data_IF_132921105349
#
_entry.id   IF_132921105349
#
_cell.length_a   1.000
_cell.length_b   1.000
_cell.length_c   1.000
_cell.angle_alpha   90.00
_cell.angle_beta   90.00
_cell.angle_gamma   90.00
#
_symmetry.space_group_name_H-M   'P 1'
#
loop_
_entity.id
_entity.type
_entity.pdbx_description
1 polymer ?
#
# COMPACT_ATOMS: atom_id res chain seq x y z
N UNK A 1 50.56 15.13 7.43
CA UNK A 1 49.33 15.63 7.01
C UNK A 1 48.84 14.78 5.76
N UNK A 2 48.10 13.49 5.75
CA UNK A 2 47.63 12.94 4.92
C UNK A 2 47.23 11.51 4.91
N UNK A 3 46.49 11.52 6.11
CA UNK A 3 45.92 9.90 6.47
C UNK A 3 44.68 10.22 7.31
N UNK A 4 43.87 11.52 6.91
CA UNK A 4 42.93 11.59 7.39
C UNK A 4 41.29 11.72 6.73
N UNK A 5 41.47 11.75 5.49
CA UNK A 5 40.17 11.78 4.62
C UNK A 5 39.77 10.39 4.15
N UNK A 6 40.00 9.48 4.46
CA UNK A 6 39.57 8.21 4.10
C UNK A 6 38.42 7.37 5.13
N UNK A 7 38.38 7.56 5.79
CA UNK A 7 37.54 7.08 6.98
C UNK A 7 36.21 8.02 7.18
N UNK A 8 35.91 8.47 6.31
CA UNK A 8 34.25 9.33 5.91
C UNK A 8 33.40 8.99 5.25
N UNK A 9 33.91 7.84 4.29
CA UNK A 9 33.05 7.37 2.96
C UNK A 9 32.34 6.47 2.64
N UNK A 10 32.18 5.91 4.10
CA UNK A 10 31.66 4.75 3.87
C UNK A 10 29.83 4.44 4.98
N UNK A 11 29.54 5.39 5.39
CA UNK A 11 28.63 5.71 5.89
C UNK A 11 27.46 6.37 4.52
N UNK A 12 26.76 5.54 4.27
CA UNK A 12 25.43 6.05 3.31
C UNK A 12 25.57 4.95 2.29
N UNK A 13 25.00 3.47 2.33
CA UNK A 13 24.01 2.66 1.75
C UNK A 13 23.23 1.99 2.59
N UNK A 14 23.13 2.31 3.78
CA UNK A 14 21.54 2.21 4.44
C UNK A 14 20.11 2.16 3.11
N UNK A 15 20.36 1.97 2.45
CA UNK A 15 18.43 1.67 1.60
C UNK A 15 17.37 2.42 2.76
N UNK A 16 17.75 3.85 2.54
CA UNK A 16 16.15 4.39 3.67
C UNK A 16 15.72 4.09 2.59
N UNK A 17 14.82 3.01 3.17
CA UNK A 17 13.35 2.13 2.36
C UNK A 17 12.30 3.51 3.42
N UNK A 18 12.21 4.30 1.59
CA UNK A 18 11.64 5.52 2.53
C UNK A 18 10.13 5.29 1.93
N UNK A 19 9.60 4.31 2.56
CA UNK A 19 7.85 3.70 2.81
C UNK A 19 8.45 2.81 3.38
N UNK A 20 7.27 2.37 3.79
CA UNK A 20 7.02 1.67 5.53
C UNK A 20 7.06 -0.25 5.15
N UNK A 21 7.60 -0.20 3.52
CA UNK A 21 7.31 -1.60 3.10
C UNK A 21 7.32 -1.84 1.73
N UNK A 22 7.29 -2.57 0.73
CA UNK A 22 6.21 -3.52 -0.40
C UNK A 22 4.78 -3.62 0.21
N UNK A 23 4.18 -3.56 -0.27
CA UNK A 23 2.77 -3.91 -0.24
C UNK A 23 2.82 -4.88 -1.42
N UNK A 24 1.95 -6.13 -1.16
CA UNK A 24 1.64 -7.13 -2.18
C UNK A 24 0.10 -7.31 -2.36
N UNK A 25 -0.70 -7.28 -3.37
CA UNK A 25 -1.58 -7.90 -3.30
C UNK A 25 -1.92 -9.45 -3.56
N UNK A 26 -2.26 -10.22 -3.11
CA UNK A 26 -2.46 -11.58 -3.78
C UNK A 26 -4.27 -12.02 -3.85
N UNK A 27 -4.44 -11.68 -4.99
CA UNK A 27 -5.71 -12.54 -5.39
C UNK A 27 -5.77 -13.87 -6.04
N UNK A 28 -5.92 -14.43 -4.66
CA UNK A 28 -5.74 -15.95 -5.45
C UNK A 28 -7.17 -16.94 -5.62
N UNK A 29 -8.07 -15.81 -5.42
CA UNK A 29 -9.40 -16.40 -5.90
C UNK A 29 -9.58 -16.97 -7.88
N UNK A 30 -10.16 -17.54 -7.98
CA UNK A 30 -10.92 -18.26 -9.78
C UNK A 30 -11.99 -17.09 -10.01
N UNK A 31 -12.79 -16.79 -9.42
CA UNK A 31 -13.77 -16.41 -9.16
C UNK A 31 -14.66 -14.56 -9.52
N UNK A 32 -13.11 -14.40 -8.53
CA UNK A 32 -13.89 -12.95 -8.26
C UNK A 32 -12.08 -12.04 -8.04
N UNK A 33 -12.58 -10.96 -9.22
CA UNK A 33 -11.50 -9.56 -9.35
C UNK A 33 -11.67 -8.40 -8.25
N UNK A 34 -10.34 -8.78 -7.09
CA UNK A 34 -10.32 -7.42 -6.71
C UNK A 34 -10.42 -6.12 -6.84
N UNK A 35 -11.19 -5.00 -6.54
CA UNK A 35 -11.24 -3.61 -6.60
C UNK A 35 -11.43 -2.76 -5.35
N UNK A 36 -10.10 -1.89 -5.49
CA UNK A 36 -10.27 -1.33 -3.78
C UNK A 36 -9.41 0.13 -3.86
N UNK A 37 -9.28 0.44 -3.11
CA UNK A 37 -8.35 1.37 -2.27
C UNK A 37 -7.44 1.27 -1.35
N UNK A 38 -5.98 1.34 -1.97
CA UNK A 38 -5.10 1.39 -0.47
C UNK A 38 -4.84 2.23 0.12
N UNK A 39 -4.89 2.67 1.57
CA UNK A 39 -3.92 3.95 2.14
C UNK A 39 -2.95 3.01 2.56
N UNK A 40 -2.01 4.39 3.11
CA UNK A 40 -1.12 4.50 3.68
C UNK A 40 -1.02 5.29 4.87
N UNK A 41 -0.48 5.25 5.74
CA UNK A 41 -0.71 6.95 7.10
C UNK A 41 0.66 6.48 7.73
N UNK A 42 1.34 7.68 8.88
CA UNK A 42 1.77 7.68 9.55
C UNK A 42 1.33 7.00 11.00
N UNK A 43 1.67 5.89 11.68
CA UNK A 43 1.53 5.26 13.00
C UNK A 43 1.77 5.76 13.89
N UNK A 44 2.71 6.80 13.91
CA UNK A 44 3.30 7.25 15.18
C UNK A 44 3.35 8.47 15.47
N UNK A 45 2.85 9.34 14.30
CA UNK A 45 2.99 10.99 14.45
C UNK A 45 1.43 11.69 14.11
N UNK A 46 0.47 10.46 14.32
CA UNK A 46 -0.79 11.31 14.64
C UNK A 46 -1.79 10.77 13.48
N UNK A 47 -1.63 10.00 12.44
CA UNK A 47 -2.16 9.59 11.52
C UNK A 47 -2.19 10.41 9.74
N UNK A 48 -1.46 11.23 10.00
CA UNK A 48 -0.94 11.93 8.60
C UNK A 48 0.49 12.22 8.41
N UNK A 49 1.12 12.20 7.17
CA UNK A 49 0.14 12.13 5.84
C UNK A 49 -0.42 10.82 5.70
N UNK A 50 -1.54 10.81 5.11
CA UNK A 50 -2.31 10.29 4.53
C UNK A 50 -2.16 9.94 2.88
N UNK A 51 -2.20 8.40 2.29
CA UNK A 51 -1.86 8.62 0.85
C UNK A 51 -2.88 7.71 0.42
N UNK A 52 -3.43 8.17 -0.40
CA UNK A 52 -4.30 6.90 -0.62
C UNK A 52 -4.50 6.86 -2.51
N UNK A 53 -4.49 5.70 -3.00
CA UNK A 53 -4.71 4.98 -4.95
C UNK A 53 -6.12 6.26 -5.21
N UNK A 54 -5.73 6.55 -5.83
CA UNK A 54 -6.90 7.60 -6.53
C UNK A 54 -8.27 7.07 -7.05
N UNK A 55 -9.79 7.72 -6.36
CA UNK A 55 -11.05 7.67 -7.33
C UNK A 55 -10.95 8.79 -8.76
N UNK A 56 -11.34 7.97 -9.29
CA UNK A 56 -12.42 7.46 -9.77
C UNK A 56 -12.17 5.60 -10.05
N UNK A 57 -10.87 6.02 -10.31
CA UNK A 57 -10.32 4.00 -10.83
C UNK A 57 -9.95 3.79 -9.52
N UNK A 58 -10.61 2.64 -8.94
CA UNK A 58 -10.14 1.80 -7.87
C UNK A 58 -8.90 0.76 -8.25
N UNK A 59 -7.84 0.09 -7.83
CA UNK A 59 -6.87 -0.69 -7.87
C UNK A 59 -7.56 -2.17 -8.50
N UNK A 60 -7.33 -2.63 -9.65
CA UNK A 60 -8.07 -4.02 -9.80
C UNK A 60 -6.74 -4.96 -10.22
N UNK A 61 -7.10 -6.15 -9.27
CA UNK A 61 -6.36 -7.39 -8.98
C UNK A 61 -7.27 -8.40 -9.67
N UNK A 62 -6.98 -8.56 -10.66
CA UNK A 62 -7.61 -10.02 -11.43
C UNK A 62 -7.74 -11.24 -10.61
N UNK A 63 -8.81 -12.15 -10.71
CA UNK A 63 -8.54 -13.42 -10.06
C UNK A 63 -7.45 -14.16 -10.44
N UNK A 64 -6.45 -15.08 -9.65
CA UNK A 64 -5.19 -15.33 -10.09
C UNK A 64 -4.38 -14.59 -10.02
N UNK A 65 -4.47 -13.35 -10.34
CA UNK A 65 -3.46 -12.30 -9.70
C UNK A 65 -2.51 -11.66 -8.87
N UNK A 66 -1.48 -11.57 -8.70
CA UNK A 66 -0.50 -10.36 -7.94
C UNK A 66 -0.42 -9.22 -8.48
N UNK A 67 -0.65 -8.23 -7.40
CA UNK A 67 0.44 -6.84 -7.80
C UNK A 67 0.79 -6.37 -6.49
N UNK A 68 2.17 -5.83 -6.99
CA UNK A 68 3.25 -5.59 -6.14
C UNK A 68 3.19 -3.49 -6.23
N UNK A 69 3.79 -3.61 -5.13
CA UNK A 69 3.50 -1.93 -4.82
C UNK A 69 5.01 -1.69 -4.03
N UNK A 70 5.69 -1.40 -4.85
CA UNK A 70 7.33 -1.30 -4.11
C UNK A 70 7.74 -0.09 -3.30
N UNK A 71 7.20 0.54 -4.03
CA UNK A 71 7.09 2.38 -3.21
C UNK A 71 5.94 2.71 -4.56
N UNK A 72 5.93 4.28 -3.92
CA UNK A 72 4.84 5.21 -4.45
C UNK A 72 4.80 5.17 -5.95
N UNK A 73 6.08 4.99 -6.59
CA UNK A 73 6.92 5.60 -7.57
C UNK A 73 7.15 4.41 -8.71
N UNK A 74 7.77 3.38 -8.06
CA UNK A 74 8.73 2.37 -8.71
C UNK A 74 7.44 1.32 -9.13
N UNK A 75 6.38 1.40 -8.14
CA UNK A 75 5.34 0.67 -8.66
C UNK A 75 4.16 0.94 -9.84
N UNK A 76 4.39 2.21 -10.58
CA UNK A 76 3.96 2.47 -11.71
C UNK A 76 4.89 1.84 -12.84
N UNK A 77 5.69 0.89 -12.72
CA UNK A 77 6.57 0.47 -13.45
C UNK A 77 6.53 -0.95 -13.74
N UNK A 78 6.56 -1.25 -12.66
CA UNK A 78 6.51 -2.71 -12.09
C UNK A 78 4.76 -4.02 -11.87
N UNK A 79 4.09 -2.65 -11.42
CA UNK A 79 2.80 -3.47 -10.66
C UNK A 79 1.89 -3.70 -11.86
N UNK A 80 1.11 -5.03 -12.21
CA UNK A 80 0.22 -5.25 -12.50
C UNK A 80 -1.34 -4.10 -12.40
N UNK A 81 -1.62 -3.57 -11.60
CA UNK A 81 -2.43 -2.53 -11.58
C UNK A 81 -1.65 -1.10 -10.67
N UNK A 82 -1.09 -0.76 -11.63
CA UNK A 82 0.07 1.02 -11.69
C UNK A 82 -1.17 1.75 -11.13
N UNK A 83 -0.71 2.78 -9.85
CA UNK A 83 -1.52 3.88 -9.83
C UNK A 83 -0.72 5.19 -9.67
N UNK A 84 -1.22 6.18 -11.20
CA UNK A 84 -0.52 7.09 -11.79
C UNK A 84 -0.64 8.24 -10.92
N UNK A 85 -1.43 8.93 -10.02
CA UNK A 85 -2.05 9.92 -8.95
C UNK A 85 -1.63 8.99 -8.10
N UNK A 86 -1.34 9.55 -6.56
CA UNK A 86 -1.77 9.54 -5.03
C UNK A 86 -2.46 10.57 -4.46
N UNK A 87 -3.50 10.35 -3.73
CA UNK A 87 -3.78 11.01 -3.29
C UNK A 87 -3.57 11.47 -1.95
N UNK A 88 -2.90 13.12 -1.24
CA UNK A 88 -2.24 12.65 -0.04
C UNK A 88 -2.73 14.25 0.70
N UNK A 89 -3.77 13.96 1.81
CA UNK A 89 -3.84 14.36 2.98
C UNK A 89 -2.74 14.87 3.74
N UNK A 90 -2.50 16.08 4.05
CA UNK A 90 -1.36 16.18 5.22
C UNK A 90 -1.72 16.67 6.47
N UNK A 91 -3.05 17.00 7.03
CA UNK A 91 -3.94 17.02 8.19
C UNK A 91 -5.22 16.76 8.21
N UNK A 92 -6.10 16.85 9.72
CA UNK A 92 -7.30 17.09 9.87
C UNK A 92 -8.25 17.85 9.24
N UNK A 93 -8.71 17.77 8.30
CA UNK A 93 -9.60 18.75 7.30
C UNK A 93 -9.29 19.19 6.36
N UNK A 94 -7.54 18.73 6.18
CA UNK A 94 -6.96 19.31 4.79
C UNK A 94 -8.25 18.43 3.52
N UNK A 95 -7.66 19.06 2.57
CA UNK A 95 -8.22 18.80 1.19
C UNK A 95 -7.38 18.11 1.18
N UNK A 96 -7.84 16.37 0.02
CA UNK A 96 -6.53 15.62 -0.71
C UNK A 96 -6.18 16.74 -2.13
N UNK A 97 -5.04 15.87 -1.88
CA UNK A 97 -4.01 17.21 -2.80
C UNK A 97 -3.70 16.04 -3.44
N UNK A 98 -3.56 15.78 -5.00
CA UNK A 98 -3.65 14.58 -5.86
C UNK A 98 -2.10 15.05 -6.30
N UNK A 99 -0.96 14.01 -6.00
CA UNK A 99 0.34 13.72 -6.48
C UNK A 99 0.92 12.81 -7.86
N UNK A 100 1.21 13.18 -8.65
CA UNK A 100 1.81 11.80 -9.14
C UNK A 100 3.12 11.16 -9.26
N UNK A 101 2.69 9.86 -9.42
CA UNK A 101 3.81 8.81 -9.14
C UNK A 101 5.00 9.15 -9.20
N UNK A 102 5.51 10.10 -9.83
CA UNK A 102 7.03 10.53 -9.85
C UNK A 102 7.29 11.53 -8.91
N UNK A 103 6.11 12.26 -8.17
CA UNK A 103 6.30 13.51 -7.09
C UNK A 103 7.12 13.23 -6.25
N UNK A 104 8.40 13.70 -6.13
CA UNK A 104 9.81 14.07 -5.59
C UNK A 104 9.19 14.03 -3.87
N UNK A 105 8.38 14.20 -3.16
CA UNK A 105 8.21 13.69 -1.80
C UNK A 105 7.20 12.45 -1.89
N UNK A 106 7.00 11.63 -3.04
CA UNK A 106 6.42 10.18 -3.06
C UNK A 106 7.91 9.24 -3.47
N UNK A 107 8.56 10.14 -3.68
CA UNK A 107 10.02 8.58 -4.45
C UNK A 107 10.16 8.24 -3.41
N UNK A 108 11.62 7.50 -3.55
CA UNK A 108 12.17 7.13 -2.14
C UNK A 108 12.80 8.07 -1.96
N UNK A 109 12.87 8.19 -0.45
CA UNK A 109 13.99 8.89 0.36
C UNK A 109 12.70 10.33 0.69
N UNK A 110 11.59 10.67 -0.23
CA UNK A 110 10.78 11.56 0.31
C UNK A 110 10.16 11.90 2.02
N UNK A 111 9.80 12.81 1.66
CA UNK A 111 8.95 13.33 3.42
C UNK A 111 7.86 12.80 3.15
N UNK A 112 6.82 12.56 2.22
CA UNK A 112 5.65 11.74 3.22
C UNK A 112 6.14 10.48 2.57
N UNK A 113 6.87 9.95 1.80
CA UNK A 113 7.51 8.28 1.78
C UNK A 113 8.48 7.50 3.47
N UNK A 114 9.17 8.73 3.51
CA UNK A 114 9.67 8.05 4.88
C UNK A 114 9.12 8.56 6.07
N UNK A 115 7.86 8.81 6.05
CA UNK A 115 6.60 9.20 7.15
C UNK A 115 4.99 8.27 7.12
N UNK A 116 5.05 7.55 5.97
CA UNK A 116 3.76 6.41 5.53
C UNK A 116 4.21 4.94 5.20
N UNK A 117 3.33 4.07 5.93
CA UNK A 117 3.36 2.51 5.88
C UNK A 117 1.90 2.28 5.23
N UNK A 118 2.19 1.14 4.21
CA UNK A 118 0.91 0.68 4.13
C UNK A 118 0.11 0.34 5.51
N UNK A 119 -1.21 0.52 5.35
CA UNK A 119 -2.32 0.51 6.39
C UNK A 119 -3.42 -0.01 6.36
N UNK A 120 -4.32 -0.03 5.01
CA UNK A 120 -5.51 -0.36 5.22
C UNK A 120 -5.99 -0.38 3.87
N UNK A 121 -6.72 -1.31 3.31
CA UNK A 121 -7.96 -1.25 1.67
C UNK A 121 -9.05 -0.93 2.06
N UNK A 122 -9.84 -0.15 1.39
CA UNK A 122 -11.43 -0.46 0.89
C UNK A 122 -11.41 -1.35 -0.01
N UNK A 123 -12.41 -2.47 -0.01
CA UNK A 123 -12.71 -3.53 -1.54
C UNK A 123 -14.08 -3.73 -1.17
N UNK A 124 -14.26 -4.13 -2.32
CA UNK A 124 -15.24 -4.64 -2.99
C UNK A 124 -14.80 -5.98 -4.25
N UNK A 125 -15.46 -6.79 -4.48
CA UNK A 125 -14.83 -8.18 -4.79
C UNK A 125 -15.98 -8.34 -6.14
N UNK A 126 -15.49 -8.54 -7.46
CA UNK A 126 -16.11 -8.38 -8.51
C UNK A 126 -16.42 -9.94 -8.97
N UNK A 127 -17.76 -10.19 -9.92
CA UNK A 127 -17.33 -11.65 -10.84
C UNK A 127 -16.58 -11.26 -12.24
N UNK A 128 -15.59 -12.64 -11.91
CA UNK A 128 -14.39 -12.05 -12.62
C UNK A 128 -14.49 -11.62 -14.19
N UNK A 129 -13.82 -10.84 -14.72
CA UNK A 129 -14.15 -10.17 -15.59
C UNK A 129 -15.59 -9.66 -16.62
N UNK A 130 -16.23 -9.16 -14.71
CA UNK A 130 -17.16 -8.18 -14.91
C UNK A 130 -17.57 -7.08 -14.24
N UNK A 131 -18.35 -6.53 -14.14
CA UNK A 131 -18.61 -5.08 -13.20
C UNK A 131 -19.47 -5.38 -12.64
N UNK A 132 -19.83 -6.89 -12.11
CA UNK A 132 -20.92 -6.75 -10.86
C UNK A 132 -20.46 -7.42 -9.88
N UNK A 133 -20.96 -6.69 -9.02
CA UNK A 133 -19.87 -6.60 -7.44
C UNK A 133 -20.82 -8.25 -6.79
N UNK A 134 -19.76 -8.77 -5.88
CA UNK A 134 -20.19 -9.94 -5.06
C UNK A 134 -20.77 -9.34 -3.80
N UNK A 135 -22.16 -9.39 -3.28
CA UNK A 135 -22.31 -8.44 -2.38
C UNK A 135 -21.73 -8.73 -0.67
N UNK A 136 -21.89 -10.07 -0.88
CA UNK A 136 -21.32 -10.64 0.52
C UNK A 136 -19.42 -10.38 0.81
N UNK A 137 -18.53 -10.35 -0.26
CA UNK A 137 -17.37 -10.46 0.48
C UNK A 137 -16.76 -8.77 -0.13
N UNK A 138 -16.69 -8.12 0.85
CA UNK A 138 -16.08 -6.87 0.76
C UNK A 138 -16.15 -6.01 2.31
N UNK A 139 -15.37 -4.61 2.10
CA UNK A 139 -15.18 -4.32 3.12
C UNK A 139 -13.64 -3.52 3.33
N UNK A 140 -13.81 -3.01 4.75
CA UNK A 140 -12.22 -2.23 5.65
C UNK A 140 -11.39 -3.52 5.63
N UNK A 141 -10.16 -3.68 5.09
CA UNK A 141 -9.27 -4.55 5.97
C UNK A 141 -8.00 -3.65 6.60
N UNK A 142 -6.88 -4.58 7.23
CA UNK A 142 -5.79 -3.15 7.19
C UNK A 142 -4.97 -3.61 8.69
N UNK A 143 -3.77 -3.04 9.36
CA UNK A 143 -2.92 -3.34 9.59
C UNK A 143 -3.57 -3.16 11.32
N UNK A 144 -3.77 -4.04 12.30
CA UNK A 144 -4.47 -4.13 13.45
C UNK A 144 -3.47 -3.30 14.56
N UNK A 145 -2.21 -3.25 14.09
CA UNK A 145 -1.14 -2.59 14.47
C UNK A 145 -1.16 -0.54 14.29
N UNK A 146 -2.17 -0.72 13.19
CA UNK A 146 -2.69 1.08 13.13
C UNK A 146 -3.54 1.67 13.70
N UNK A 147 -3.03 2.27 15.16
CA UNK A 147 -3.78 2.68 15.79
C UNK A 147 -5.13 4.14 15.40
N UNK A 148 -4.17 4.32 13.83
CA UNK A 148 -5.11 5.38 13.32
C UNK A 148 -6.83 4.65 13.10
N UNK A 149 -6.47 3.36 12.67
CA UNK A 149 -8.10 2.94 11.69
C UNK A 149 -8.36 1.91 12.74
N UNK A 150 -9.57 1.25 13.00
CA UNK A 150 -10.58 -0.01 13.48
C UNK A 150 -10.58 -0.82 12.52
N UNK A 151 -10.02 -1.50 11.80
CA UNK A 151 -9.76 -2.00 10.47
C UNK A 151 -9.95 -3.64 11.34
N UNK A 152 -10.39 -4.92 10.93
CA UNK A 152 -10.38 -6.12 11.00
C UNK A 152 -8.71 -6.49 10.31
N UNK A 153 -7.88 -7.17 10.42
CA UNK A 153 -7.00 -7.43 9.54
C UNK A 153 -7.05 -8.91 9.31
N UNK A 154 -8.27 -9.51 9.49
CA UNK A 154 -9.15 -10.70 8.50
C UNK A 154 -10.49 -10.53 8.57
N UNK A 155 -11.21 -11.18 7.04
CA UNK A 155 -12.56 -11.34 6.62
C UNK A 155 -12.70 -12.56 6.47
N UNK A 156 -13.74 -13.22 6.98
CA UNK A 156 -14.17 -14.49 6.85
C UNK A 156 -15.70 -13.94 5.77
N UNK A 157 -15.49 -14.38 4.53
CA UNK A 157 -17.05 -14.40 3.74
C UNK A 157 -17.14 -15.55 3.08
N UNK A 158 -17.81 -16.34 4.18
CA UNK A 158 -17.61 -18.33 3.80
C UNK A 158 -19.12 -17.83 3.26
N UNK A 159 -19.53 -18.39 2.32
CA UNK A 159 -18.42 -19.44 0.87
C UNK A 159 -17.96 -18.87 -0.15
N UNK A 160 -17.90 -17.35 0.09
CA UNK A 160 -17.39 -16.61 -1.21
C UNK A 160 -16.11 -16.56 -1.15
N UNK A 161 -15.41 -16.47 0.19
CA UNK A 161 -13.96 -16.58 0.44
C UNK A 161 -13.55 -15.60 1.68
N UNK A 162 -12.22 -15.13 2.02
CA UNK A 162 -11.90 -14.55 3.07
C UNK A 162 -10.62 -13.75 2.38
N UNK A 163 -10.12 -12.49 3.32
CA UNK A 163 -9.28 -11.76 2.71
C UNK A 163 -8.50 -11.46 4.22
N UNK A 164 -7.15 -11.53 4.02
CA UNK A 164 -6.12 -11.44 5.59
C UNK A 164 -4.40 -10.05 4.78
N UNK A 165 -4.85 -9.03 6.00
CA UNK A 165 -3.44 -8.61 5.84
C UNK A 165 -2.87 -8.80 6.94
N UNK A 166 -1.79 -8.62 6.68
CA UNK A 166 -0.42 -8.44 8.11
C UNK A 166 0.87 -8.22 6.95
N UNK A 167 1.45 -8.06 8.09
CA UNK A 167 3.13 -7.22 7.74
C UNK A 167 4.31 -8.16 8.32
N UNK A 168 5.30 -8.75 7.73
CA UNK A 168 6.49 -9.26 7.61
C UNK A 168 7.37 -8.48 7.71
N UNK A 169 8.82 -8.84 8.41
CA UNK A 169 10.10 -8.51 8.14
C UNK A 169 11.15 -9.67 7.89
N UNK A 170 11.60 -9.53 6.68
CA UNK A 170 12.54 -10.55 6.10
C UNK A 170 13.88 -9.89 5.84
N UNK A 171 15.12 -10.20 6.34
CA UNK A 171 16.35 -9.39 6.00
C UNK A 171 16.56 -7.83 6.24
N UNK A 172 15.77 -7.64 6.94
CA UNK A 172 15.32 -6.02 7.31
C UNK A 172 14.25 -5.32 6.40
N UNK A 173 13.81 -5.80 5.32
CA UNK A 173 12.82 -5.52 4.73
C UNK A 173 11.35 -5.63 4.98
N UNK A 174 10.37 -4.50 5.10
CA UNK A 174 9.37 -5.16 5.27
C UNK A 174 8.55 -5.24 4.02
N UNK A 175 7.67 -6.59 4.41
CA UNK A 175 6.27 -6.57 3.21
C UNK A 175 4.95 -6.95 4.13
N UNK A 176 3.86 -5.84 3.50
CA UNK A 176 2.50 -5.70 3.72
C UNK A 176 2.32 -7.00 2.60
N UNK A 177 1.52 -7.58 3.21
CA UNK A 177 0.31 -8.23 2.25
C UNK A 177 -1.22 -8.47 2.57
N UNK A 178 -1.83 -8.06 1.21
CA UNK A 178 -3.68 -8.26 1.49
C UNK A 178 -3.43 -9.50 0.88
N UNK A 179 -3.49 -10.80 1.30
CA UNK A 179 -4.24 -12.16 0.75
C UNK A 179 -5.76 -12.34 0.54
N UNK A 180 -6.17 -12.33 -0.20
CA UNK A 180 -7.69 -12.72 -1.06
C UNK A 180 -7.80 -13.91 -1.33
N UNK A 181 -8.62 -15.06 -1.18
CA UNK A 181 -8.68 -16.60 -1.35
C UNK A 181 -10.29 -17.39 -1.27
#
# INVERSE_FOLDING_TARGET
>A
MKKFLLLLGLCSVSSAYAQGGVLIIQNLTTNYDYRGTIFANNFVGGCYPIVTSNVPDPILVPAGVTAKYENYKDQFLTSASPVSNWNVLLGAGSSPIPRPYNHLSLAPGGVISNNTKWSMSKFQMFHAGTMTPETYFNGNIGDAANTCVSNPDYIDATPWGSAKWFTITSGGTVYTYLVIQ
#
